data_IF_072021105026
#
_entry.id   IF_072021105026
#
_cell.length_a   1.000
_cell.length_b   1.000
_cell.length_c   1.000
_cell.angle_alpha   90.00
_cell.angle_beta   90.00
_cell.angle_gamma   90.00
#
_symmetry.space_group_name_H-M   'P 1'
#
loop_
_entity.id
_entity.type
_entity.pdbx_description
1 polymer ?
#
# COMPACT_ATOMS: atom_id res chain seq x y z
N UNK A 1 5.00 -0.74 -5.38
CA UNK A 1 3.86 -1.69 -5.20
C UNK A 1 2.94 -1.75 -5.56
N UNK A 2 2.01 -3.13 -5.49
CA UNK A 2 1.03 -2.74 -6.10
C UNK A 2 -0.40 -1.94 -5.30
N UNK A 3 -1.11 -2.08 -5.73
CA UNK A 3 -2.44 -1.31 -4.74
C UNK A 3 -2.99 -2.16 -3.89
N UNK A 4 -3.81 -2.60 -2.75
CA UNK A 4 -4.29 -3.47 -2.02
C UNK A 4 -3.86 -3.68 -0.65
N UNK A 5 -4.47 -4.63 0.23
CA UNK A 5 -3.65 -4.88 1.32
C UNK A 5 -3.08 -5.76 1.71
N UNK A 6 -1.82 -5.66 2.68
CA UNK A 6 -1.02 -7.02 2.89
C UNK A 6 -0.83 -6.59 4.03
N UNK A 7 -0.99 -8.28 4.52
CA UNK A 7 -0.89 -8.69 6.28
C UNK A 7 0.45 -8.91 6.45
N UNK A 8 0.91 -8.53 7.82
CA UNK A 8 2.21 -8.73 7.69
C UNK A 8 2.41 -9.63 8.93
N UNK A 9 3.12 -10.82 8.75
CA UNK A 9 3.65 -12.12 9.54
C UNK A 9 5.28 -11.32 10.25
N UNK A 10 4.75 -11.32 11.50
CA UNK A 10 5.88 -10.69 12.68
C UNK A 10 6.91 -11.96 12.50
N UNK A 11 6.74 -13.52 12.35
CA UNK A 11 7.31 -14.66 12.64
C UNK A 11 8.13 -14.92 11.52
N UNK A 12 7.74 -14.84 10.26
CA UNK A 12 8.62 -15.03 9.31
C UNK A 12 8.83 -14.12 8.26
N UNK A 13 8.55 -13.03 9.03
CA UNK A 13 9.07 -11.15 8.42
C UNK A 13 8.55 -11.01 7.17
N UNK A 14 7.11 -12.15 6.93
CA UNK A 14 6.55 -11.78 4.97
C UNK A 14 5.06 -10.61 4.86
N UNK A 15 5.23 -10.30 3.78
CA UNK A 15 4.16 -9.86 3.37
C UNK A 15 3.52 -10.88 2.79
N UNK A 16 1.94 -10.92 3.04
CA UNK A 16 1.14 -11.42 2.47
C UNK A 16 -0.12 -10.75 1.63
N UNK A 17 -0.19 -10.90 0.31
CA UNK A 17 -1.74 -9.62 -0.29
C UNK A 17 -2.99 -10.40 0.21
N UNK A 18 -4.10 -9.66 0.67
CA UNK A 18 -5.20 -10.15 1.33
C UNK A 18 -6.33 -9.28 0.83
N UNK A 19 -7.27 -10.60 0.54
CA UNK A 19 -8.65 -9.27 0.03
C UNK A 19 -9.27 -8.18 0.79
N UNK A 20 -9.20 -8.82 2.21
CA UNK A 20 -9.58 -7.96 3.37
C UNK A 20 -8.86 -8.26 4.70
N UNK A 21 -9.67 -7.14 5.59
CA UNK A 21 -8.92 -7.41 6.76
C UNK A 21 -9.81 -7.97 7.62
N UNK A 22 -9.65 -9.67 8.02
CA UNK A 22 -10.64 -10.03 9.07
C UNK A 22 -10.01 -9.97 10.59
N UNK A 23 -9.23 -9.68 10.82
CA UNK A 23 -8.49 -9.61 12.26
C UNK A 23 -8.03 -8.55 13.11
N UNK A 24 -8.21 -7.96 14.19
CA UNK A 24 -7.92 -7.06 14.53
C UNK A 24 -6.57 -7.19 15.54
N UNK A 25 -6.12 -8.35 15.91
CA UNK A 25 -4.83 -8.64 16.49
C UNK A 25 -3.37 -8.81 15.60
N UNK A 26 -3.86 -8.41 14.31
CA UNK A 26 -3.00 -8.58 13.13
C UNK A 26 -2.38 -7.67 12.50
N UNK A 27 -1.64 -7.62 11.66
CA UNK A 27 -0.72 -5.88 11.35
C UNK A 27 -0.93 -5.68 9.96
N UNK A 28 -1.76 -4.44 9.35
CA UNK A 28 -1.98 -4.75 7.93
C UNK A 28 -1.74 -3.25 7.44
N UNK A 29 -1.38 -3.65 6.09
CA UNK A 29 -0.61 -2.47 5.61
C UNK A 29 -2.04 -1.95 4.32
N UNK A 30 -2.23 -1.37 4.05
CA UNK A 30 -3.13 -0.19 3.03
C UNK A 30 -2.44 -0.01 1.93
N UNK A 31 -2.04 -0.56 0.41
CA UNK A 31 -1.35 0.66 -0.17
C UNK A 31 -2.17 1.09 -1.33
N UNK A 32 -2.05 2.08 -1.55
CA UNK A 32 -2.83 2.74 -2.41
C UNK A 32 -1.94 3.71 -2.81
N UNK A 33 -1.92 3.70 -4.69
CA UNK A 33 -1.08 4.85 -5.06
C UNK A 33 -2.45 6.03 -5.31
N UNK A 34 -1.90 7.64 -5.23
CA UNK A 34 -3.00 8.82 -5.58
C UNK A 34 -3.63 8.86 -6.39
N UNK A 35 -4.60 9.41 -6.93
CA UNK A 35 -5.42 9.60 -8.37
C UNK A 35 -4.55 10.80 -9.33
N UNK A 36 -4.25 11.64 -8.70
CA UNK A 36 -3.20 12.62 -9.26
C UNK A 36 -2.00 12.63 -8.74
N UNK A 37 -0.86 12.60 -9.27
CA UNK A 37 0.26 12.52 -8.59
C UNK A 37 0.54 14.25 -9.23
N UNK A 38 0.17 14.98 -7.58
CA UNK A 38 0.79 16.42 -8.12
C UNK A 38 2.27 17.00 -8.16
N UNK A 39 2.84 16.14 -7.25
CA UNK A 39 4.30 16.44 -7.77
C UNK A 39 4.91 15.91 -9.07
N UNK A 40 4.25 14.73 -9.48
CA UNK A 40 4.45 14.75 -11.11
C UNK A 40 4.23 15.50 -12.01
N UNK A 41 3.07 15.75 -12.38
CA UNK A 41 2.44 16.83 -12.89
C UNK A 41 3.20 18.14 -12.60
N UNK A 42 3.08 18.68 -11.85
CA UNK A 42 4.03 20.32 -11.41
C UNK A 42 5.09 19.89 -11.88
N UNK A 43 6.00 18.83 -11.59
CA UNK A 43 7.23 18.61 -12.70
C UNK A 43 7.69 18.41 -14.42
N UNK A 44 5.75 17.67 -14.76
CA UNK A 44 5.60 17.83 -15.88
C UNK A 44 5.94 19.37 -16.52
N UNK A 45 4.94 20.35 -15.72
CA UNK A 45 4.87 21.62 -16.38
C UNK A 45 5.81 22.50 -15.97
N UNK A 46 6.76 22.09 -15.46
CA UNK A 46 8.32 22.81 -15.41
C UNK A 46 8.95 22.84 -16.64
N UNK A 47 9.25 21.48 -17.11
CA UNK A 47 10.07 21.23 -18.69
C UNK A 47 9.24 22.32 -19.59
#
# INVERSE_FOLDING_TARGET
>A
MENGILEFDINTKSYKKVESIERADKTYFIVMSPKRNTIVDAAIEKL
#
